data_IF_890990262585
#
_entry.id   IF_890990262585
#
_cell.length_a   1.000
_cell.length_b   1.000
_cell.length_c   1.000
_cell.angle_alpha   90.00
_cell.angle_beta   90.00
_cell.angle_gamma   90.00
#
_symmetry.space_group_name_H-M   'P 1'
#
loop_
_entity.id
_entity.type
_entity.pdbx_description
1 polymer ?
#
# COMPACT_ATOMS: atom_id res chain seq x y z
N UNK A 1 -3.79 -2.83 -23.36
CA UNK A 1 -2.59 -2.01 -22.23
C UNK A 1 -1.53 -2.23 -22.58
N UNK A 2 -0.23 -1.82 -21.86
CA UNK A 2 1.12 -1.96 -22.50
C UNK A 2 1.55 -3.44 -21.52
N UNK A 3 2.38 -4.31 -22.46
CA UNK A 3 3.00 -5.04 -21.64
C UNK A 3 4.74 -5.06 -21.02
N UNK A 4 4.96 -3.53 -20.92
CA UNK A 4 6.12 -3.01 -20.42
C UNK A 4 5.81 -1.46 -20.06
N UNK A 5 6.58 -1.34 -18.57
CA UNK A 5 6.22 -0.17 -18.49
C UNK A 5 7.88 0.70 -18.19
N UNK A 6 8.66 1.49 -18.65
CA UNK A 6 9.67 2.33 -18.19
C UNK A 6 9.72 2.68 -17.03
N UNK A 7 10.75 2.84 -16.62
CA UNK A 7 11.39 3.45 -15.16
C UNK A 7 12.24 4.39 -15.27
N UNK A 8 12.17 5.37 -14.09
CA UNK A 8 13.43 6.48 -14.11
C UNK A 8 14.85 5.54 -13.77
N UNK A 9 14.70 4.95 -13.25
CA UNK A 9 15.69 4.20 -12.96
C UNK A 9 15.19 3.16 -11.97
N UNK A 10 16.56 1.81 -11.82
CA UNK A 10 16.52 0.95 -10.55
C UNK A 10 16.37 1.18 -9.48
N UNK A 11 17.03 0.60 -8.19
CA UNK A 11 16.84 0.57 -7.05
C UNK A 11 17.46 1.81 -6.49
N UNK A 12 18.66 2.29 -7.54
CA UNK A 12 19.34 4.01 -7.27
C UNK A 12 19.35 4.78 -8.80
N UNK A 13 19.68 6.17 -8.28
CA UNK A 13 19.70 6.82 -10.18
C UNK A 13 20.58 6.50 -10.97
N UNK A 14 21.60 6.15 -10.95
CA UNK A 14 23.16 5.32 -11.59
C UNK A 14 22.58 4.08 -12.02
N UNK A 15 21.29 3.26 -11.48
CA UNK A 15 21.31 1.91 -12.23
C UNK A 15 19.87 2.13 -13.81
N UNK A 16 20.75 2.56 -14.79
CA UNK A 16 19.45 2.39 -15.90
C UNK A 16 20.05 1.70 -17.15
N UNK A 17 19.25 1.09 -17.98
CA UNK A 17 17.66 1.20 -17.88
C UNK A 17 17.27 0.55 -16.78
N UNK A 18 15.90 0.74 -16.76
CA UNK A 18 15.00 -0.08 -16.03
C UNK A 18 13.82 -0.40 -16.27
N UNK A 19 13.23 -1.61 -15.82
CA UNK A 19 11.36 -1.37 -16.23
C UNK A 19 10.82 -2.37 -15.98
N UNK A 20 9.58 -2.28 -15.43
CA UNK A 20 8.75 -3.59 -15.65
C UNK A 20 7.99 -4.25 -16.58
N UNK A 21 8.23 -5.73 -16.40
CA UNK A 21 7.24 -6.06 -17.92
C UNK A 21 6.41 -7.67 -17.61
N UNK A 22 5.88 -7.65 -18.40
CA UNK A 22 5.45 -9.31 -18.51
C UNK A 22 5.52 -9.78 -19.71
N UNK A 23 6.37 -11.52 -19.79
CA UNK A 23 6.90 -12.37 -20.27
C UNK A 23 5.62 -12.30 -21.36
N UNK A 24 4.46 -12.84 -20.81
CA UNK A 24 3.51 -12.68 -21.34
C UNK A 24 1.70 -12.50 -20.83
N UNK A 25 0.74 -11.71 -22.07
CA UNK A 25 0.12 -10.99 -21.17
C UNK A 25 0.22 -9.27 -21.30
N UNK A 26 -0.43 -8.57 -20.32
CA UNK A 26 -0.78 -7.54 -20.21
C UNK A 26 -0.24 -7.07 -18.59
N UNK A 27 0.64 -5.94 -18.73
CA UNK A 27 0.85 -5.25 -16.97
C UNK A 27 -0.96 -5.61 -16.55
N UNK A 28 -1.05 -6.13 -15.21
CA UNK A 28 -1.60 -6.09 -14.05
C UNK A 28 -1.73 -4.98 -13.47
N UNK A 29 -1.51 -3.76 -13.79
CA UNK A 29 -1.59 -2.36 -13.12
C UNK A 29 -1.67 -1.67 -14.59
N UNK A 30 -2.47 -0.56 -13.85
CA UNK A 30 -2.69 0.80 -14.84
C UNK A 30 -2.23 1.72 -13.22
N UNK A 31 -1.76 2.72 -14.68
CA UNK A 31 -1.00 4.37 -14.00
C UNK A 31 -2.09 4.96 -14.13
N UNK A 32 -3.12 5.74 -12.88
CA UNK A 32 -4.31 6.80 -13.41
C UNK A 32 -3.18 7.95 -13.05
N UNK A 33 -2.44 8.22 -12.50
CA UNK A 33 -1.43 9.04 -12.08
C UNK A 33 0.02 9.27 -11.54
N UNK A 34 1.01 10.07 -11.72
CA UNK A 34 2.10 9.94 -11.64
C UNK A 34 2.77 9.18 -12.59
N UNK A 35 4.38 9.31 -11.51
CA UNK A 35 4.99 8.08 -12.66
C UNK A 35 5.78 7.38 -11.37
N UNK A 36 5.61 5.56 -11.10
CA UNK A 36 6.09 5.06 -9.94
C UNK A 36 7.75 4.47 -10.27
N UNK A 37 8.38 4.74 -9.24
CA UNK A 37 9.74 4.30 -9.21
C UNK A 37 9.75 2.48 -9.23
N UNK A 38 11.08 1.96 -9.19
CA UNK A 38 11.44 0.85 -8.90
C UNK A 38 10.84 0.29 -7.11
N UNK A 39 11.26 1.59 -6.66
CA UNK A 39 10.93 0.78 -5.72
C UNK A 39 9.29 0.95 -5.13
N UNK A 40 9.11 1.93 -5.79
CA UNK A 40 7.65 1.96 -5.59
C UNK A 40 6.57 0.72 -5.62
N UNK A 41 7.36 -0.18 -6.97
CA UNK A 41 6.77 -1.44 -7.89
C UNK A 41 7.04 -2.29 -6.41
N UNK A 42 7.86 -2.45 -5.57
CA UNK A 42 8.75 -3.19 -4.58
C UNK A 42 7.51 -3.10 -3.60
N UNK A 43 7.17 -1.58 -3.27
CA UNK A 43 6.29 -1.44 -2.11
C UNK A 43 5.29 -1.63 -2.13
N UNK A 44 4.61 -1.93 -3.89
CA UNK A 44 3.30 -1.80 -4.13
C UNK A 44 3.07 -3.59 -4.17
N UNK A 45 3.41 -4.03 -5.09
CA UNK A 45 3.34 -5.36 -5.21
C UNK A 45 3.67 -6.38 -4.01
N UNK A 46 4.12 -6.17 -2.77
CA UNK A 46 4.13 -7.11 -1.64
C UNK A 46 2.73 -6.36 -0.98
N UNK A 47 2.73 -4.95 -0.59
CA UNK A 47 1.77 -4.53 -0.08
C UNK A 47 -0.06 -4.75 -0.26
N UNK A 48 -0.25 -5.38 -1.42
CA UNK A 48 -1.26 -5.62 -2.50
C UNK A 48 -1.27 -7.12 -1.67
N UNK A 49 -0.18 -8.18 -2.04
CA UNK A 49 -0.46 -9.03 -2.04
C UNK A 49 -0.78 -9.17 -0.16
N UNK A 50 -0.30 -8.99 0.61
CA UNK A 50 -1.11 -8.78 2.22
C UNK A 50 -2.17 -7.81 2.61
N UNK A 51 -2.57 -7.49 1.57
CA UNK A 51 -3.82 -6.76 2.04
C UNK A 51 -5.14 -7.42 1.40
N UNK A 52 -4.67 -8.21 0.35
CA UNK A 52 -6.07 -9.39 -0.23
C UNK A 52 -5.59 -10.63 0.45
N UNK A 53 -4.70 -11.13 0.57
CA UNK A 53 -4.87 -12.09 1.98
C UNK A 53 -5.54 -12.08 3.18
N UNK A 54 -5.29 -10.92 3.98
CA UNK A 54 -6.00 -10.42 4.77
C UNK A 54 -7.19 -10.37 5.12
N UNK A 55 -7.97 -9.88 3.57
CA UNK A 55 -9.21 -9.85 3.20
C UNK A 55 -9.84 -11.21 3.25
N UNK A 56 -9.02 -12.22 2.22
CA UNK A 56 -9.35 -13.41 2.09
C UNK A 56 -9.75 -14.21 3.38
N UNK A 57 -8.64 -13.60 4.09
CA UNK A 57 -8.61 -14.42 5.65
C UNK A 57 -9.71 -14.40 6.69
N UNK A 58 -10.07 -13.30 6.59
CA UNK A 58 -10.54 -12.11 7.56
C UNK A 58 -12.13 -11.84 7.30
N UNK A 59 -12.88 -11.38 5.95
CA UNK A 59 -13.62 -10.93 5.38
C UNK A 59 -13.86 -9.41 5.14
N UNK A 60 -12.41 -8.68 6.02
CA UNK A 60 -12.50 -7.64 6.52
C UNK A 60 -11.81 -6.32 5.58
N UNK A 61 -12.55 -5.20 5.41
CA UNK A 61 -11.39 -4.27 4.12
C UNK A 61 -9.91 -4.11 5.60
N UNK A 62 -8.83 -4.22 4.35
CA UNK A 62 -7.99 -4.39 4.98
C UNK A 62 -6.78 -3.05 4.44
N UNK A 63 -5.91 -2.73 5.24
CA UNK A 63 -4.88 -1.89 4.25
C UNK A 63 -3.71 -2.30 5.44
N UNK A 64 -2.50 -1.68 4.50
CA UNK A 64 -1.04 -1.83 4.87
C UNK A 64 -0.48 -0.48 4.41
N UNK A 65 0.55 -0.06 5.68
CA UNK A 65 1.53 1.00 5.35
C UNK A 65 2.91 0.45 4.87
N UNK A 66 3.67 0.67 4.34
CA UNK A 66 4.60 -0.28 3.43
C UNK A 66 5.99 0.61 3.61
N UNK A 67 7.01 0.43 4.07
CA UNK A 67 8.33 1.02 4.10
C UNK A 67 9.45 0.34 3.65
N UNK A 68 10.44 0.51 2.47
CA UNK A 68 11.47 -0.20 2.55
C UNK A 68 11.40 -1.82 2.01
N UNK A 69 10.46 -2.16 1.30
CA UNK A 69 9.73 -3.31 1.27
C UNK A 69 9.54 -4.22 2.53
N UNK A 70 8.85 -3.82 3.55
CA UNK A 70 8.30 -4.59 4.72
C UNK A 70 7.15 -3.87 5.47
N UNK A 71 6.27 -4.16 5.68
CA UNK A 71 5.32 -3.49 6.43
C UNK A 71 5.41 -2.95 7.72
N UNK A 72 5.19 -1.30 7.61
CA UNK A 72 5.87 -0.72 8.79
C UNK A 72 4.40 -1.33 9.54
N UNK A 73 3.21 -0.84 9.05
CA UNK A 73 2.16 -1.37 9.75
C UNK A 73 1.00 -1.93 8.58
N UNK A 74 0.12 -3.04 9.17
CA UNK A 74 -1.48 -3.45 8.52
C UNK A 74 -2.33 -3.75 9.72
N UNK A 75 -3.79 -3.27 8.94
CA UNK A 75 -4.52 -3.76 9.54
C UNK A 75 -6.06 -4.15 9.21
N UNK A 76 -7.09 -4.42 9.54
CA UNK A 76 -8.15 -5.07 9.36
C UNK A 76 -9.14 -3.48 9.58
N UNK A 77 -10.47 -3.55 9.09
CA UNK A 77 -11.37 -2.42 9.11
C UNK A 77 -12.41 -2.62 10.63
N UNK A 78 -11.39 -2.85 11.97
CA UNK A 78 -12.55 -2.98 12.85
C UNK A 78 -12.66 -1.65 13.58
N UNK A 79 -14.07 -1.28 13.81
CA UNK A 79 -13.92 0.72 14.36
C UNK A 79 -12.55 0.75 15.40
N UNK A 80 -12.54 2.14 15.19
CA UNK A 80 -11.36 2.93 16.71
C UNK A 80 -12.04 3.11 18.07
N UNK A 81 -11.73 3.16 19.06
CA UNK A 81 -11.68 3.00 20.39
C UNK A 81 -11.41 4.54 20.49
N UNK A 82 -12.00 4.97 21.32
CA UNK A 82 -11.67 6.68 21.77
C UNK A 82 -10.20 6.30 21.87
N UNK A 83 -9.91 5.58 22.61
CA UNK A 83 -8.14 5.76 22.67
C UNK A 83 -7.24 5.45 21.35
N UNK A 84 -7.48 4.60 20.59
CA UNK A 84 -7.37 4.31 18.99
C UNK A 84 -7.59 6.00 18.58
N UNK A 85 -8.48 6.60 18.61
CA UNK A 85 -9.30 7.87 17.90
C UNK A 85 -7.60 9.02 18.61
N UNK A 86 -7.64 9.01 19.89
CA UNK A 86 -6.78 9.82 20.02
C UNK A 86 -5.15 9.73 19.83
N UNK A 87 -4.88 8.27 20.17
CA UNK A 87 -3.36 7.61 19.71
C UNK A 87 -2.97 8.07 18.40
N UNK A 88 -3.91 8.04 17.25
CA UNK A 88 -3.64 8.09 16.15
C UNK A 88 -3.88 9.77 15.55
N UNK A 89 -4.65 10.36 15.87
CA UNK A 89 -4.92 11.92 15.95
C UNK A 89 -5.97 12.18 14.79
N UNK A 90 -6.93 11.52 15.30
CA UNK A 90 -8.07 11.27 14.46
C UNK A 90 -9.12 12.51 15.39
N UNK A 91 -9.83 13.07 14.41
CA UNK A 91 -10.88 13.99 15.08
C UNK A 91 -12.24 13.47 15.79
N UNK A 92 -12.52 13.66 17.15
CA UNK A 92 -13.51 13.05 17.50
C UNK A 92 -14.66 12.48 17.12
N UNK A 93 -15.22 13.83 16.30
CA UNK A 93 -16.49 14.09 15.25
C UNK A 93 -16.65 13.27 14.29
N UNK A 94 -15.19 12.87 13.67
CA UNK A 94 -15.20 11.96 12.13
C UNK A 94 -16.01 10.87 12.12
N UNK A 95 -16.91 10.41 11.25
CA UNK A 95 -17.81 8.99 10.94
C UNK A 95 -16.50 8.30 9.47
N UNK A 96 -16.09 7.78 10.26
CA UNK A 96 -14.71 6.65 9.81
C UNK A 96 -15.74 5.38 9.25
N UNK A 97 -15.28 5.30 8.07
CA UNK A 97 -15.63 3.72 7.16
C UNK A 97 -14.82 3.22 7.54
N UNK A 98 -14.94 1.42 6.99
CA UNK A 98 -14.05 0.22 7.70
C UNK A 98 -12.78 0.62 7.21
N UNK A 99 -12.56 0.92 6.08
CA UNK A 99 -11.17 1.41 5.43
C UNK A 99 -10.01 2.10 5.44
N UNK A 100 -10.98 3.73 5.69
CA UNK A 100 -10.04 4.26 6.92
C UNK A 100 -9.87 4.13 7.75
N UNK A 101 -10.52 3.26 8.87
CA UNK A 101 -10.43 2.98 10.30
C UNK A 101 -9.02 1.27 10.09
N UNK A 102 -8.84 0.52 9.06
CA UNK A 102 -7.94 0.03 8.80
C UNK A 102 -6.48 0.69 8.25
N UNK A 103 -7.24 1.60 7.69
CA UNK A 103 -5.34 2.89 6.90
C UNK A 103 -4.72 3.40 8.23
N UNK A 104 -6.00 3.78 9.02
CA UNK A 104 -5.46 4.85 10.22
C UNK A 104 -4.72 4.08 11.27
N UNK A 105 -4.98 2.70 11.32
CA UNK A 105 -4.38 1.36 12.22
C UNK A 105 -3.14 1.26 11.59
N UNK A 106 -2.69 1.29 10.42
CA UNK A 106 -1.80 0.38 9.62
C UNK A 106 -0.66 1.56 9.72
N UNK A 107 -1.08 2.74 9.47
CA UNK A 107 -0.11 3.76 9.24
C UNK A 107 0.42 4.20 10.85
N UNK A 108 -0.46 3.97 12.00
CA UNK A 108 -0.20 4.15 13.28
C UNK A 108 0.46 3.27 14.24
N UNK A 109 0.79 1.93 13.69
CA UNK A 109 1.76 1.16 14.42
C UNK A 109 2.97 1.39 14.19
N UNK A 110 3.65 2.35 13.26
CA UNK A 110 4.82 3.42 13.42
C UNK A 110 4.65 4.90 12.43
N UNK A 111 4.63 5.53 13.65
CA UNK A 111 4.53 7.06 12.45
C UNK A 111 5.96 7.89 12.07
N UNK A 112 7.30 6.97 12.47
CA UNK A 112 8.19 7.56 11.75
C UNK A 112 8.73 7.48 10.61
#
# INVERSE_FOLDING_TARGET
MAKELELKYGCNPNQKPSKIFMKEGELPIEVLNGKPGFINFLDAFNSWQLVKELDAATGLPSAASFKHVSPAGAAVGLPLSDVDKKIYFVDETEELSPIACAYIRARGADRL
#
